data_IF_612372396046
#
_entry.id   IF_612372396046
#
_cell.length_a   1.000
_cell.length_b   1.000
_cell.length_c   1.000
_cell.angle_alpha   90.00
_cell.angle_beta   90.00
_cell.angle_gamma   90.00
#
_symmetry.space_group_name_H-M   'P 1'
#
loop_
_entity.id
_entity.type
_entity.pdbx_description
1 polymer ?
#
# COMPACT_ATOMS: atom_id res chain seq x y z
N UNK A 1 19.38 2.61 15.49
CA UNK A 1 18.67 2.52 15.36
C UNK A 1 17.94 2.04 15.95
N UNK A 2 17.55 2.12 16.20
CA UNK A 2 17.15 1.65 16.39
C UNK A 2 16.05 1.60 17.00
N UNK A 3 15.75 1.85 16.85
CA UNK A 3 14.74 1.87 17.11
C UNK A 3 14.47 1.71 17.57
N UNK A 4 14.13 1.56 17.66
CA UNK A 4 13.54 1.57 17.90
C UNK A 4 13.29 1.81 18.26
N UNK A 5 12.75 1.64 18.18
CA UNK A 5 12.10 1.86 18.00
C UNK A 5 11.55 1.67 18.85
N UNK A 6 11.32 2.45 18.55
CA UNK A 6 10.29 2.41 19.06
C UNK A 6 9.85 1.72 19.09
N UNK A 7 10.09 2.22 19.04
CA UNK A 7 9.34 1.70 19.62
C UNK A 7 8.68 1.48 19.38
N UNK A 8 8.60 1.45 19.44
CA UNK A 8 7.70 1.45 19.46
C UNK A 8 6.95 1.15 19.37
N UNK A 9 7.37 0.97 20.05
CA UNK A 9 6.03 1.59 20.20
C UNK A 9 5.52 0.99 20.05
N UNK A 10 5.53 1.96 19.69
CA UNK A 10 4.90 1.19 19.83
C UNK A 10 4.43 1.47 19.89
N UNK A 11 4.59 1.27 19.17
CA UNK A 11 3.76 1.37 19.44
C UNK A 11 3.27 1.77 19.55
N UNK A 12 2.95 2.05 19.43
CA UNK A 12 2.29 1.97 19.64
C UNK A 12 1.44 1.94 20.10
N UNK A 13 1.58 1.60 19.54
CA UNK A 13 0.88 1.70 20.25
C UNK A 13 0.79 1.89 20.41
N UNK A 14 0.33 1.59 20.56
CA UNK A 14 0.00 1.62 20.94
C UNK A 14 -0.64 2.09 20.59
N UNK A 15 -0.93 2.08 20.36
CA UNK A 15 -1.49 2.41 20.65
C UNK A 15 -2.12 2.49 20.74
N UNK A 16 -2.86 3.02 20.14
CA UNK A 16 -3.26 2.76 20.82
C UNK A 16 -3.65 2.66 21.19
N UNK A 17 -3.89 2.91 20.74
CA UNK A 17 -4.72 2.47 21.43
C UNK A 17 -5.68 2.71 21.89
N UNK A 18 -5.38 2.42 22.50
CA UNK A 18 -7.10 1.66 23.19
C UNK A 18 -8.27 3.12 23.31
N UNK A 19 -8.77 3.12 22.63
CA UNK A 19 -9.71 4.30 22.45
C UNK A 19 -10.44 3.78 23.46
N UNK A 20 -11.25 4.50 24.09
CA UNK A 20 -12.66 4.52 25.07
C UNK A 20 -13.42 4.64 24.31
N UNK A 21 -14.20 3.10 24.39
CA UNK A 21 -15.41 2.91 23.80
C UNK A 21 -16.40 3.99 24.03
N UNK A 22 -17.64 4.30 23.63
CA UNK A 22 -19.10 4.64 24.15
C UNK A 22 -18.89 6.29 23.73
N UNK A 23 -17.54 7.00 24.23
CA UNK A 23 -17.88 8.42 24.07
C UNK A 23 -17.47 8.62 22.90
N UNK A 24 -17.91 9.93 22.00
CA UNK A 24 -17.78 10.14 20.34
C UNK A 24 -18.43 9.31 19.54
N UNK A 25 -16.93 9.38 18.99
CA UNK A 25 -16.74 8.19 17.87
C UNK A 25 -16.88 6.72 18.54
N UNK A 26 -16.34 6.66 19.75
CA UNK A 26 -16.72 5.33 20.24
C UNK A 26 -15.71 4.40 19.93
N UNK A 27 -16.11 3.06 20.14
CA UNK A 27 -15.37 2.07 19.58
C UNK A 27 -14.97 1.32 18.14
N UNK A 28 -13.69 2.04 17.40
CA UNK A 28 -13.95 1.21 15.55
C UNK A 28 -12.99 0.03 15.41
N UNK A 29 -13.48 -0.40 14.65
CA UNK A 29 -12.98 -1.57 13.75
C UNK A 29 -13.32 -1.56 12.41
N UNK A 30 -12.79 -2.72 11.98
CA UNK A 30 -12.83 -2.85 10.28
C UNK A 30 -13.66 -4.26 10.40
N UNK A 31 -14.28 -4.83 9.67
CA UNK A 31 -15.26 -5.78 9.53
C UNK A 31 -14.86 -5.71 7.78
N UNK A 32 -15.43 -7.62 7.70
CA UNK A 32 -15.18 -7.86 5.84
C UNK A 32 -14.02 -7.47 5.23
N UNK A 33 -12.71 -7.72 5.81
CA UNK A 33 -11.92 -6.82 5.35
C UNK A 33 -11.01 -8.73 4.48
N UNK A 34 -10.77 -8.44 3.44
CA UNK A 34 -10.67 -9.27 2.28
C UNK A 34 -9.42 -8.79 0.89
N UNK A 35 -8.80 -9.39 0.49
CA UNK A 35 -8.46 -9.14 -0.43
C UNK A 35 -9.58 -9.26 -2.24
N UNK A 36 -9.28 -8.37 -2.77
CA UNK A 36 -9.82 -7.92 -3.74
C UNK A 36 -9.33 -8.13 -4.96
N UNK A 37 -7.60 -8.16 -4.96
CA UNK A 37 -6.85 -7.98 -6.19
C UNK A 37 -5.59 -6.83 -5.99
N UNK A 38 -4.96 -7.35 -7.09
CA UNK A 38 -3.82 -6.09 -7.10
C UNK A 38 -3.86 -5.66 -8.06
N UNK A 39 -2.87 -4.18 -8.32
CA UNK A 39 -3.46 -3.45 -9.45
C UNK A 39 -1.45 -2.66 -9.61
N UNK A 40 -1.52 -2.15 -10.36
CA UNK A 40 -0.83 -1.49 -10.52
C UNK A 40 -0.48 0.36 -10.32
N UNK A 41 0.40 0.65 -9.73
CA UNK A 41 0.36 2.31 -8.97
C UNK A 41 0.26 2.77 -10.79
N UNK A 42 0.08 4.04 -10.89
CA UNK A 42 0.05 5.52 -11.71
C UNK A 42 1.18 6.32 -11.86
N UNK A 43 1.98 5.97 -10.91
CA UNK A 43 3.35 6.89 -11.29
C UNK A 43 4.29 6.01 -11.93
N UNK A 44 5.67 6.47 -12.75
CA UNK A 44 6.76 5.54 -12.77
C UNK A 44 7.45 6.03 -11.87
N UNK A 45 8.06 4.76 -11.35
CA UNK A 45 9.05 4.48 -10.25
C UNK A 45 10.32 4.83 -10.72
N UNK A 46 10.60 3.93 -11.83
CA UNK A 46 11.60 3.73 -12.34
C UNK A 46 11.57 3.51 -13.90
N UNK A 47 12.57 3.86 -14.60
CA UNK A 47 12.59 3.91 -16.02
C UNK A 47 13.80 3.79 -17.17
N UNK A 48 14.31 2.80 -18.00
CA UNK A 48 15.02 2.69 -18.76
C UNK A 48 14.64 2.77 -20.40
N UNK A 49 15.12 3.97 -21.44
CA UNK A 49 14.91 3.75 -22.37
C UNK A 49 15.92 3.73 -23.29
N UNK A 50 16.21 3.35 -24.28
CA UNK A 50 17.25 2.86 -25.41
C UNK A 50 16.62 2.79 -26.93
N UNK A 51 17.71 2.48 -27.58
CA UNK A 51 17.58 2.45 -29.01
C UNK A 51 17.86 0.34 -28.80
N UNK A 52 17.44 0.46 -30.25
CA UNK A 52 16.96 -1.15 -30.72
C UNK A 52 18.67 -1.37 -30.63
N UNK A 53 18.83 -2.62 -30.54
CA UNK A 53 20.26 -3.77 -29.94
C UNK A 53 20.55 -3.73 -28.93
N UNK A 54 19.70 -3.12 -28.34
CA UNK A 54 20.07 -2.76 -26.96
C UNK A 54 19.36 -3.65 -25.81
N UNK A 55 19.67 -4.08 -24.19
CA UNK A 55 19.26 -4.54 -23.51
C UNK A 55 18.67 -3.37 -22.45
N UNK A 56 17.61 -2.89 -22.27
CA UNK A 56 17.03 -1.72 -20.78
C UNK A 56 16.89 -2.78 -19.23
N UNK A 57 17.80 -2.09 -18.69
CA UNK A 57 18.27 -2.51 -17.47
C UNK A 57 17.32 -1.53 -16.36
N UNK A 58 16.64 -2.04 -16.08
CA UNK A 58 16.31 -1.21 -14.28
C UNK A 58 16.49 -2.22 -13.02
N UNK A 59 17.60 -1.39 -11.69
CA UNK A 59 17.90 -2.50 -10.85
C UNK A 59 18.41 -0.97 -9.89
N UNK A 60 17.10 -1.08 -8.88
CA UNK A 60 17.02 -0.23 -8.03
C UNK A 60 15.83 -0.47 -6.65
N UNK A 61 16.33 0.41 -5.50
CA UNK A 61 15.35 -0.02 -4.92
C UNK A 61 14.39 1.68 -4.78
N UNK A 62 13.24 1.30 -4.41
CA UNK A 62 12.20 1.83 -4.05
C UNK A 62 11.52 1.75 -2.93
N UNK A 63 11.09 2.90 -2.08
CA UNK A 63 10.33 3.16 -0.76
C UNK A 63 9.19 3.38 -1.29
N UNK A 64 7.79 2.53 -1.10
CA UNK A 64 6.88 2.92 -1.21
C UNK A 64 5.60 2.87 0.09
N UNK A 65 4.81 3.41 -0.10
CA UNK A 65 3.74 3.95 1.50
C UNK A 65 2.42 3.21 0.84
N UNK A 66 1.57 2.86 2.02
CA UNK A 66 0.66 2.28 1.70
C UNK A 66 -0.26 3.02 0.78
N UNK A 67 -1.16 3.32 0.44
CA UNK A 67 -2.73 3.58 -0.49
C UNK A 67 -4.16 3.30 0.08
N UNK A 68 -4.36 4.69 0.86
CA UNK A 68 -5.75 4.03 1.50
C UNK A 68 -6.56 5.35 0.78
N UNK A 69 -8.01 4.70 0.43
CA UNK A 69 -8.94 5.36 -0.19
C UNK A 69 -9.10 6.70 0.98
N UNK A 70 -10.19 7.84 -0.23
CA UNK A 70 -10.49 8.72 0.72
C UNK A 70 -11.53 8.23 2.13
N UNK A 71 -11.18 9.70 3.03
CA UNK A 71 -12.29 9.47 4.18
C UNK A 71 -12.78 8.09 4.90
N UNK A 72 -11.50 7.71 5.46
CA UNK A 72 -11.52 6.45 5.98
C UNK A 72 -11.84 6.94 7.92
N UNK A 73 -12.98 6.64 8.34
CA UNK A 73 -13.68 7.01 9.64
C UNK A 73 -12.94 6.19 11.02
N UNK A 74 -11.89 5.94 10.57
CA UNK A 74 -10.81 5.40 11.49
C UNK A 74 -9.38 5.50 11.84
N UNK A 75 -8.85 5.64 12.83
CA UNK A 75 -7.60 5.40 12.94
C UNK A 75 -6.33 5.05 12.25
N UNK A 76 -5.23 5.39 11.93
CA UNK A 76 -4.98 4.26 11.13
C UNK A 76 -3.74 3.04 12.31
N UNK A 77 -3.85 3.08 13.33
CA UNK A 77 -4.13 2.15 14.53
C UNK A 77 -4.87 1.03 14.11
N UNK A 78 -6.16 1.07 14.19
CA UNK A 78 -7.47 0.89 13.91
C UNK A 78 -7.13 -0.10 12.40
N UNK A 79 -7.13 0.36 11.27
CA UNK A 79 -6.69 0.32 10.14
C UNK A 79 -5.77 -0.46 10.12
N UNK A 80 -4.31 -0.38 10.71
CA UNK A 80 -3.65 -1.61 10.82
C UNK A 80 -3.43 -2.72 11.33
N UNK A 81 -4.41 -2.93 12.56
CA UNK A 81 -4.87 -3.33 13.23
C UNK A 81 -5.94 -4.70 12.18
N UNK A 82 -6.90 -4.25 11.63
CA UNK A 82 -7.78 -4.85 10.54
C UNK A 82 -6.98 -5.60 9.17
N UNK A 83 -6.15 -4.80 8.85
CA UNK A 83 -5.84 -5.12 7.51
C UNK A 83 -4.59 -6.37 7.44
N UNK A 84 -3.56 -6.00 8.83
CA UNK A 84 -2.66 -6.90 8.97
C UNK A 84 -1.40 -6.50 8.85
N UNK A 85 -0.98 -5.10 8.33
CA UNK A 85 0.05 -4.39 8.26
C UNK A 85 0.18 -3.00 8.96
N UNK A 86 0.97 -2.29 9.00
CA UNK A 86 1.40 -0.96 9.60
C UNK A 86 1.04 -0.18 8.46
N UNK A 87 0.14 0.67 8.38
CA UNK A 87 -0.37 1.26 6.90
C UNK A 87 0.29 2.63 7.05
N UNK A 88 1.22 3.07 8.01
CA UNK A 88 1.90 4.51 8.36
C UNK A 88 3.50 4.28 7.97
N UNK A 89 3.93 3.12 7.37
CA UNK A 89 5.49 2.17 7.28
C UNK A 89 5.22 2.14 5.67
N UNK A 90 6.53 2.30 5.05
CA UNK A 90 6.97 2.85 3.85
C UNK A 90 7.70 0.92 3.68
N UNK A 91 7.29 0.24 2.56
CA UNK A 91 8.07 -0.63 1.99
C UNK A 91 9.27 -0.64 1.26
N UNK A 92 10.42 -1.35 1.51
CA UNK A 92 11.08 -0.96 0.45
C UNK A 92 11.46 -2.11 -0.39
N UNK A 93 10.90 -1.81 -2.21
CA UNK A 93 10.60 -2.78 -2.58
C UNK A 93 11.69 -2.57 -3.92
N UNK A 94 12.49 -4.06 -4.34
CA UNK A 94 13.19 -4.39 -5.43
C UNK A 94 13.24 -3.70 -6.49
N UNK A 95 13.32 -2.94 -7.55
CA UNK A 95 13.02 -3.04 -9.00
C UNK A 95 13.55 -3.28 -9.92
N UNK A 96 13.79 -4.73 -10.40
CA UNK A 96 15.23 -5.35 -11.06
C UNK A 96 14.29 -5.74 -12.45
N UNK A 97 14.47 -5.56 -13.52
CA UNK A 97 14.29 -5.85 -15.14
C UNK A 97 14.86 -5.80 -16.24
N UNK A 98 14.55 -6.37 -17.33
CA UNK A 98 15.61 -5.63 -18.27
C UNK A 98 14.18 -6.20 -19.44
N UNK A 99 14.84 -5.44 -20.64
CA UNK A 99 13.70 -6.10 -22.00
C UNK A 99 14.44 -5.36 -22.89
N UNK A 100 15.47 -6.66 -23.86
CA UNK A 100 15.57 -6.12 -25.09
C UNK A 100 14.92 -5.05 -26.29
N UNK A 101 15.42 -4.06 -26.94
CA UNK A 101 14.55 -3.30 -28.18
C UNK A 101 15.24 -3.95 -28.88
N UNK A 102 13.84 -4.24 -29.90
CA UNK A 102 14.40 -4.91 -31.07
C UNK A 102 15.43 -3.80 -31.95
N UNK A 103 15.76 -4.49 -32.99
CA UNK A 103 16.92 -3.59 -33.87
C UNK A 103 15.54 -2.69 -34.73
N UNK A 104 16.03 -1.41 -34.79
CA UNK A 104 15.03 -0.51 -35.75
C UNK A 104 14.17 0.23 -35.11
N UNK A 105 14.36 0.11 -33.31
CA UNK A 105 13.28 0.53 -32.86
C UNK A 105 13.77 1.46 -31.69
N UNK A 106 12.72 1.88 -30.84
CA UNK A 106 13.32 2.82 -29.99
C UNK A 106 12.85 2.46 -28.27
N UNK A 107 13.27 1.99 -27.47
CA UNK A 107 12.25 1.13 -26.14
C UNK A 107 12.30 2.33 -25.19
N UNK A 108 10.85 1.77 -24.19
CA UNK A 108 11.08 2.14 -23.05
C UNK A 108 10.73 1.32 -22.50
N UNK A 109 11.14 1.20 -21.20
CA UNK A 109 10.84 0.19 -19.71
C UNK A 109 10.12 0.90 -18.57
N UNK A 110 9.17 1.34 -18.32
CA UNK A 110 8.98 1.82 -17.04
C UNK A 110 8.17 1.02 -15.86
N UNK A 111 8.40 1.03 -14.97
CA UNK A 111 8.44 0.54 -13.83
C UNK A 111 7.24 0.93 -12.52
N UNK A 112 6.55 0.58 -12.44
CA UNK A 112 5.29 0.95 -11.08
C UNK A 112 5.34 0.11 -9.81
N UNK A 113 4.86 0.90 -9.10
CA UNK A 113 4.86 -0.16 -7.88
C UNK A 113 3.41 -1.31 -7.76
N UNK A 114 3.34 -2.26 -7.69
CA UNK A 114 2.44 -3.14 -7.95
C UNK A 114 1.37 -3.38 -6.47
N UNK A 115 0.33 -3.49 -5.65
CA UNK A 115 -0.27 -2.89 -4.96
C UNK A 115 -1.11 -4.20 -4.77
N UNK A 116 -1.17 -4.65 -3.91
CA UNK A 116 -2.54 -6.12 -2.78
C UNK A 116 -3.39 -5.13 -2.32
N UNK A 117 -4.41 -5.02 -2.94
CA UNK A 117 -5.72 -4.45 -2.70
C UNK A 117 -6.52 -5.27 -1.80
N UNK A 118 -7.18 -4.73 -0.45
CA UNK A 118 -7.50 -5.22 0.66
C UNK A 118 -8.98 -4.36 0.85
N UNK A 119 -10.44 -4.70 0.45
CA UNK A 119 -11.49 -3.68 0.99
C UNK A 119 -11.90 -3.95 2.31
N UNK A 120 -12.57 -3.30 2.80
CA UNK A 120 -13.19 -3.64 4.28
C UNK A 120 -14.47 -2.28 4.53
N UNK A 121 -15.07 -2.50 5.55
CA UNK A 121 -16.29 -1.64 6.05
C UNK A 121 -15.45 -1.41 7.55
N UNK A 122 -16.19 -0.14 8.19
CA UNK A 122 -15.93 0.40 9.00
C UNK A 122 -17.00 0.44 9.94
N UNK A 123 -16.65 -0.17 11.38
CA UNK A 123 -17.70 -0.44 12.00
C UNK A 123 -17.37 0.59 13.63
N UNK A 124 -18.44 1.15 14.17
CA UNK A 124 -18.34 1.63 15.19
C UNK A 124 -18.95 0.75 16.34
N UNK A 125 -18.77 0.70 17.64
CA UNK A 125 -19.47 0.06 18.70
C UNK A 125 -20.75 1.36 19.25
N UNK A 126 -21.59 0.54 19.25
CA UNK A 126 -22.83 1.74 19.65
C UNK A 126 -23.55 0.67 20.66
N UNK A 127 -23.49 1.59 22.39
CA UNK A 127 -23.91 0.67 23.43
C UNK A 127 -23.30 -0.69 23.58
N UNK A 128 -23.91 -2.06 22.73
CA UNK A 128 -23.22 -3.39 22.88
C UNK A 128 -23.34 -4.13 21.34
N UNK A 129 -23.52 -3.14 20.59
CA UNK A 129 -23.10 -3.62 19.44
C UNK A 129 -22.80 -3.01 18.09
N UNK A 130 -22.15 -3.45 17.02
CA UNK A 130 -21.26 -2.70 16.47
C UNK A 130 -22.13 -2.39 14.89
N UNK A 131 -22.15 -1.10 14.67
CA UNK A 131 -22.72 -0.57 13.44
C UNK A 131 -21.80 -0.47 12.26
N UNK A 132 -22.42 -0.66 11.36
CA UNK A 132 -21.23 -0.60 9.84
C UNK A 132 -21.36 1.15 9.53
N UNK A 133 -20.46 2.15 9.88
CA UNK A 133 -20.63 3.86 9.32
C UNK A 133 -20.11 3.89 8.40
N UNK A 134 -18.99 3.16 7.37
CA UNK A 134 -18.82 3.20 5.99
C UNK A 134 -18.29 1.75 5.26
N UNK A 135 -18.86 1.87 4.18
CA UNK A 135 -19.00 0.57 3.12
C UNK A 135 -17.37 0.97 2.24
N UNK A 136 -16.82 -0.55 1.81
CA UNK A 136 -16.03 -0.59 0.63
C UNK A 136 -14.95 0.64 0.46
N UNK A 137 -14.41 0.65 1.99
CA UNK A 137 -12.77 1.16 1.76
C UNK A 137 -12.16 0.30 1.56
N UNK A 138 -11.00 0.98 0.96
CA UNK A 138 -9.63 -0.07 0.32
C UNK A 138 -7.93 0.56 0.99
N UNK A 139 -7.51 -0.49 1.36
CA UNK A 139 -6.36 -0.48 1.90
C UNK A 139 -4.99 -0.96 0.87
N UNK A 140 -4.26 -0.60 0.14
CA UNK A 140 -3.38 -0.93 -0.93
C UNK A 140 -2.05 -0.98 -0.45
N UNK A 141 -1.58 -2.44 0.02
CA UNK A 141 -0.40 -2.79 0.09
C UNK A 141 0.56 -2.94 -0.78
N UNK A 142 1.86 -2.04 -0.52
CA UNK A 142 2.95 -2.20 -1.63
C UNK A 142 3.70 -3.79 -1.59
N UNK A 143 3.73 -4.53 -2.60
CA UNK A 143 3.78 -6.25 -2.63
C UNK A 143 5.29 -6.01 -3.91
N UNK A 144 5.24 -5.14 -4.64
CA UNK A 144 6.01 -5.77 -5.99
C UNK A 144 6.54 -4.55 -7.25
N UNK A 145 6.28 -5.17 -7.97
CA UNK A 145 6.55 -3.62 -9.69
C UNK A 145 6.21 -4.58 -10.24
N UNK A 146 5.07 -3.57 -11.34
CA UNK A 146 4.74 -4.30 -12.87
C UNK A 146 5.60 -3.19 -13.03
N UNK A 147 5.90 -3.96 -15.09
CA UNK A 147 6.93 -3.26 -15.90
C UNK A 147 5.85 -3.06 -17.19
N UNK A 148 5.55 -2.01 -17.58
CA UNK A 148 5.61 -1.73 -18.63
C UNK A 148 6.13 -1.35 -20.18
N UNK A 149 6.39 -1.80 -21.17
CA UNK A 149 7.15 -1.54 -22.24
C UNK A 149 6.34 -0.92 -23.34
N UNK A 150 7.69 0.07 -23.76
CA UNK A 150 7.06 1.02 -25.03
C UNK A 150 7.60 0.82 -25.95
N UNK A 151 7.81 0.68 -27.30
CA UNK A 151 8.52 1.05 -28.59
C UNK A 151 7.86 1.94 -29.81
N UNK A 152 8.69 2.65 -30.44
CA UNK A 152 8.16 3.42 -31.86
C UNK A 152 9.46 3.52 -32.93
#
# INVERSE_FOLDING_TARGET
MTASAHAAPNAHSSASSPVKPGIGGGFKRLSNVHVIGSTCGKHVIASADGPGGTTLRIDQTHSAGTVLSKNISASKGVISAGVGWDVTKSKSITVSGAREVPKGKHGTLDAYTKYQVKRFNVQVLMVDTFVTIQKNKTASEPIGVCFKYHQR
#
